data_IF_017135958381
#
_entry.id   IF_017135958381
#
_cell.length_a   1.000
_cell.length_b   1.000
_cell.length_c   1.000
_cell.angle_alpha   90.00
_cell.angle_beta   90.00
_cell.angle_gamma   90.00
#
_symmetry.space_group_name_H-M   'P 1'
#
loop_
_entity.id
_entity.type
_entity.pdbx_description
1 polymer ?
#
# COMPACT_ATOMS: atom_id res chain seq x y z
N UNK A 1 -53.68 -13.24 23.47
CA UNK A 1 -53.44 -11.65 23.63
C UNK A 1 -52.20 -11.75 23.99
N UNK A 2 -51.13 -10.82 23.07
CA UNK A 2 -51.19 -10.28 22.20
C UNK A 2 -50.13 -10.12 20.88
N UNK A 3 -49.94 -11.28 19.77
CA UNK A 3 -49.13 -10.97 18.94
C UNK A 3 -49.30 -9.81 17.79
N UNK A 4 -50.53 -9.53 17.65
CA UNK A 4 -51.25 -8.79 16.31
C UNK A 4 -51.52 -7.18 16.26
N UNK A 5 -50.67 -6.41 17.65
CA UNK A 5 -50.22 -5.03 18.18
C UNK A 5 -48.88 -4.83 17.39
N UNK A 6 -48.22 -5.59 16.96
CA UNK A 6 -46.54 -4.95 17.10
C UNK A 6 -46.77 -4.36 15.13
N UNK A 7 -47.40 -5.44 14.48
CA UNK A 7 -47.41 -5.48 12.83
C UNK A 7 -47.96 -4.16 12.81
N UNK A 8 -49.10 -3.47 12.98
CA UNK A 8 -49.40 -1.76 12.69
C UNK A 8 -48.67 -0.75 12.75
N UNK A 9 -47.82 -0.65 13.94
CA UNK A 9 -47.02 0.82 13.92
C UNK A 9 -45.81 0.92 13.16
N UNK A 10 -45.49 -0.38 12.18
CA UNK A 10 -44.36 0.03 11.57
C UNK A 10 -44.99 0.59 10.33
N UNK A 11 -46.37 0.48 9.93
CA UNK A 11 -46.62 0.77 8.18
C UNK A 11 -46.58 2.21 8.04
N UNK A 12 -46.65 2.84 9.35
CA UNK A 12 -47.24 4.80 9.58
C UNK A 12 -46.01 5.15 9.11
N UNK A 13 -44.47 4.92 10.16
CA UNK A 13 -43.44 5.48 9.70
C UNK A 13 -42.99 5.46 8.08
N UNK A 14 -43.49 4.76 7.18
CA UNK A 14 -42.69 4.57 6.14
C UNK A 14 -43.10 5.68 5.26
N UNK A 15 -43.86 6.44 5.07
CA UNK A 15 -44.96 7.48 4.51
C UNK A 15 -44.09 8.95 4.27
N UNK A 16 -43.59 9.00 5.49
CA UNK A 16 -43.03 10.62 5.86
C UNK A 16 -41.54 11.07 5.64
N UNK A 17 -40.70 10.07 5.03
CA UNK A 17 -39.14 10.37 4.54
C UNK A 17 -39.21 10.33 3.28
N UNK A 18 -40.12 11.17 2.48
CA UNK A 18 -39.97 11.45 1.10
C UNK A 18 -39.73 12.76 0.66
N UNK A 19 -39.70 13.30 1.59
CA UNK A 19 -39.48 15.18 1.69
C UNK A 19 -38.11 15.43 1.42
N UNK A 20 -37.35 14.88 1.36
CA UNK A 20 -35.92 15.31 1.41
C UNK A 20 -35.06 14.40 0.38
N UNK A 21 -35.41 15.01 -0.78
CA UNK A 21 -34.76 14.91 -2.28
C UNK A 21 -33.21 15.43 -1.98
N UNK A 22 -32.48 14.80 -1.35
CA UNK A 22 -30.95 15.60 -1.61
C UNK A 22 -30.34 14.59 -2.79
N UNK A 23 -30.05 14.99 -3.87
CA UNK A 23 -30.12 15.02 -4.89
C UNK A 23 -28.65 14.02 -4.96
N UNK A 24 -29.60 12.68 -4.99
CA UNK A 24 -28.20 11.55 -5.10
C UNK A 24 -26.91 11.53 -6.21
N UNK A 25 -27.43 12.25 -7.36
CA UNK A 25 -26.14 13.03 -8.34
C UNK A 25 -24.77 13.38 -7.60
N UNK A 26 -25.53 14.32 -6.58
CA UNK A 26 -24.20 14.83 -5.95
C UNK A 26 -23.35 14.49 -4.83
N UNK A 27 -23.86 13.18 -4.27
CA UNK A 27 -23.07 12.33 -3.20
C UNK A 27 -22.36 11.27 -4.48
N UNK A 28 -22.85 11.24 -5.13
CA UNK A 28 -22.10 10.19 -6.43
C UNK A 28 -21.09 10.66 -6.62
N UNK A 29 -21.17 12.46 -7.34
CA UNK A 29 -19.84 12.84 -8.01
C UNK A 29 -18.96 13.14 -6.27
N UNK A 30 -19.67 13.45 -5.39
CA UNK A 30 -18.69 13.60 -4.20
C UNK A 30 -17.57 12.67 -3.89
N UNK A 31 -18.11 11.32 -3.67
CA UNK A 31 -17.66 9.88 -3.68
C UNK A 31 -16.42 9.83 -4.84
N UNK A 32 -16.83 9.72 -6.08
CA UNK A 32 -16.54 9.91 -7.16
C UNK A 32 -15.43 10.83 -7.53
N UNK A 33 -15.26 11.62 -7.08
CA UNK A 33 -14.41 12.60 -7.14
C UNK A 33 -13.20 12.63 -6.28
N UNK A 34 -13.47 11.71 -4.75
CA UNK A 34 -12.97 11.92 -3.77
C UNK A 34 -12.12 10.63 -3.74
N UNK A 35 -12.79 9.57 -4.70
CA UNK A 35 -11.97 8.45 -5.01
C UNK A 35 -11.00 8.59 -6.20
N UNK A 36 -11.45 9.28 -6.95
CA UNK A 36 -10.22 9.85 -8.07
C UNK A 36 -8.96 10.42 -7.43
N UNK A 37 -9.24 11.32 -6.57
CA UNK A 37 -8.20 12.35 -5.98
C UNK A 37 -7.30 11.49 -4.76
N UNK A 38 -8.30 10.50 -4.58
CA UNK A 38 -7.60 9.53 -3.33
C UNK A 38 -6.49 8.26 -4.14
N UNK A 39 -6.82 8.05 -5.21
CA UNK A 39 -5.99 7.23 -6.14
C UNK A 39 -4.82 7.97 -6.73
N UNK A 40 -5.15 9.02 -6.85
CA UNK A 40 -4.00 10.05 -7.40
C UNK A 40 -3.21 10.21 -6.69
N UNK A 41 -3.66 10.54 -5.17
CA UNK A 41 -3.09 10.72 -4.00
C UNK A 41 -2.41 9.88 -3.27
N UNK A 42 -2.45 8.31 -3.72
CA UNK A 42 -1.25 7.59 -3.71
C UNK A 42 0.22 7.67 -4.03
N UNK A 43 0.60 8.20 -2.49
CA UNK A 43 2.26 8.68 -2.33
C UNK A 43 2.64 7.56 -3.63
N UNK A 44 3.15 8.09 -4.93
CA UNK A 44 3.95 7.35 -5.89
C UNK A 44 5.41 7.09 -4.96
N UNK A 45 5.23 5.51 -4.79
CA UNK A 45 6.65 4.99 -3.92
C UNK A 45 8.08 6.56 -4.13
N UNK A 46 8.20 6.88 -3.10
CA UNK A 46 9.31 8.15 -3.00
C UNK A 46 10.28 7.43 -3.13
N UNK A 47 10.90 7.83 -4.50
CA UNK A 47 12.11 7.30 -4.71
C UNK A 47 13.27 7.71 -3.99
N UNK A 48 13.55 7.29 -3.20
CA UNK A 48 14.69 7.50 -2.26
C UNK A 48 15.85 7.93 -2.53
N UNK A 49 15.65 9.74 -3.16
CA UNK A 49 16.78 10.37 -3.65
C UNK A 49 17.60 10.21 -2.68
N UNK A 50 18.84 9.54 -2.74
CA UNK A 50 20.06 10.19 -1.98
C UNK A 50 20.53 11.38 -2.76
N UNK A 51 20.01 12.14 -2.31
CA UNK A 51 19.94 13.64 -2.94
C UNK A 51 21.26 14.61 -1.91
N UNK A 52 22.26 14.78 -2.12
CA UNK A 52 23.50 15.41 -2.13
C UNK A 52 22.85 16.66 -1.74
N UNK A 53 22.57 17.23 -0.28
CA UNK A 53 22.34 18.97 0.21
C UNK A 53 20.89 19.43 0.09
N UNK A 54 20.35 19.80 1.27
CA UNK A 54 19.84 20.88 1.49
C UNK A 54 18.46 21.17 2.07
N UNK A 55 17.90 20.25 1.58
CA UNK A 55 16.53 20.61 2.45
C UNK A 55 16.25 19.57 3.21
N UNK A 56 15.51 19.94 4.83
CA UNK A 56 15.07 18.92 5.44
C UNK A 56 13.48 18.48 5.40
N UNK A 57 13.67 17.59 4.77
CA UNK A 57 12.67 16.97 4.22
C UNK A 57 12.22 16.06 5.49
N UNK A 58 11.18 16.42 6.26
CA UNK A 58 10.54 15.26 7.89
C UNK A 58 10.58 13.79 6.78
N UNK A 59 11.66 13.06 7.23
CA UNK A 59 11.35 11.71 7.28
C UNK A 59 11.27 10.84 8.05
N UNK A 60 9.37 10.42 8.27
CA UNK A 60 9.44 9.38 9.04
C UNK A 60 9.90 8.21 9.02
N UNK A 61 11.01 7.74 10.07
CA UNK A 61 11.35 6.81 9.70
C UNK A 61 10.62 5.16 9.43
N UNK A 62 11.17 4.34 9.20
CA UNK A 62 9.51 3.43 8.89
C UNK A 62 10.07 2.70 10.40
N UNK A 63 8.58 2.33 10.30
CA UNK A 63 8.62 1.30 11.80
C UNK A 63 9.25 0.15 11.97
N UNK A 64 10.65 -0.07 12.95
CA UNK A 64 10.93 -1.46 12.62
C UNK A 64 10.21 -2.68 13.87
N UNK A 65 9.10 -2.21 14.56
CA UNK A 65 7.90 -2.95 14.70
C UNK A 65 6.94 -2.70 15.01
N UNK A 66 6.09 -3.97 15.65
CA UNK A 66 4.74 -3.66 15.41
C UNK A 66 4.04 -3.93 16.74
N UNK A 67 3.04 -3.16 17.05
CA UNK A 67 2.06 -3.65 18.33
C UNK A 67 2.96 -4.38 20.01
N UNK A 68 3.56 -3.39 20.25
CA UNK A 68 4.90 -3.71 21.59
C UNK A 68 5.87 -4.75 21.22
N UNK A 69 6.21 -4.80 20.31
CA UNK A 69 7.81 -5.19 19.60
C UNK A 69 7.49 -6.54 19.22
N UNK A 70 6.36 -7.11 18.29
CA UNK A 70 6.49 -7.86 17.81
C UNK A 70 7.18 -7.77 16.29
N UNK A 71 7.72 -8.80 15.33
CA UNK A 71 8.33 -8.57 14.09
C UNK A 71 7.37 -8.14 13.17
N UNK A 72 7.50 -7.08 12.50
CA UNK A 72 6.88 -6.70 11.59
C UNK A 72 6.40 -7.17 10.31
N UNK A 73 7.05 -8.31 9.94
CA UNK A 73 6.40 -10.18 9.31
C UNK A 73 5.70 -10.22 9.73
N UNK A 74 5.19 -10.62 10.99
CA UNK A 74 4.06 -11.17 11.85
C UNK A 74 2.96 -9.76 12.20
N UNK A 75 3.59 -8.74 12.35
CA UNK A 75 2.11 -7.77 12.82
C UNK A 75 1.07 -7.83 11.64
N UNK A 76 2.26 -7.87 9.44
CA UNK A 76 1.72 -7.84 9.01
C UNK A 76 0.78 -8.94 8.23
N UNK A 77 1.59 -10.01 8.33
CA UNK A 77 0.75 -11.17 8.43
C UNK A 77 -0.68 -11.71 9.08
N UNK A 78 -0.79 -10.97 10.17
CA UNK A 78 -1.44 -11.29 11.60
C UNK A 78 -3.08 -10.29 10.87
N UNK A 79 -2.74 -8.91 10.48
CA UNK A 79 -3.47 -8.08 9.89
C UNK A 79 -4.59 -8.50 8.65
N UNK A 80 -3.36 -9.63 7.74
CA UNK A 80 -4.25 -9.83 6.45
C UNK A 80 -5.11 -10.84 6.75
N UNK A 81 -4.59 -11.80 7.82
CA UNK A 81 -5.24 -13.07 8.36
C UNK A 81 -6.65 -12.46 9.07
N UNK A 82 -6.66 -11.50 10.08
CA UNK A 82 -7.66 -10.85 10.52
C UNK A 82 -8.83 -10.42 9.34
N UNK A 83 -8.11 -9.49 8.31
CA UNK A 83 -8.82 -8.78 7.50
C UNK A 83 -9.82 -10.17 6.20
N UNK A 84 -8.80 -11.14 5.84
CA UNK A 84 -9.46 -12.62 5.59
C UNK A 84 -10.53 -13.02 6.14
N UNK A 85 -10.21 -13.34 7.68
CA UNK A 85 -11.81 -13.40 8.59
C UNK A 85 -12.57 -12.73 8.43
N UNK A 86 -12.78 -11.51 8.40
CA UNK A 86 -13.72 -10.05 8.77
C UNK A 86 -14.45 -10.50 7.34
N UNK A 87 -13.96 -10.77 6.10
CA UNK A 87 -14.42 -10.62 4.66
C UNK A 87 -15.19 -12.03 4.63
N UNK A 88 -14.52 -13.17 5.15
CA UNK A 88 -15.58 -14.34 5.24
C UNK A 88 -16.59 -14.26 6.23
N UNK A 89 -16.72 -13.38 7.31
CA UNK A 89 -17.81 -13.50 8.19
C UNK A 89 -19.00 -12.44 7.52
N UNK A 90 -18.06 -11.51 7.00
CA UNK A 90 -19.10 -10.35 6.24
C UNK A 90 -19.65 -11.13 4.83
N UNK A 91 -19.11 -11.71 4.37
CA UNK A 91 -19.52 -12.61 3.14
C UNK A 91 -20.54 -13.96 3.25
N UNK A 92 -20.38 -14.28 4.60
CA UNK A 92 -21.60 -15.79 5.32
C UNK A 92 -22.74 -14.88 5.72
N UNK A 93 -22.44 -13.37 6.04
CA UNK A 93 -23.81 -12.86 7.34
C UNK A 93 -24.26 -12.21 6.01
N UNK A 94 -23.74 -11.66 4.45
CA UNK A 94 -24.29 -11.26 3.68
C UNK A 94 -25.13 -12.11 2.22
N UNK A 95 -24.75 -13.61 2.68
CA UNK A 95 -24.88 -14.70 1.64
C UNK A 95 -26.37 -15.16 2.88
N UNK A 96 -26.45 -15.28 3.89
CA UNK A 96 -27.80 -15.69 4.87
C UNK A 96 -28.72 -14.49 5.11
N UNK A 97 -28.31 -13.06 4.87
CA UNK A 97 -29.55 -11.92 4.73
C UNK A 97 -29.95 -12.36 3.30
N UNK A 98 -29.17 -12.70 2.09
CA UNK A 98 -29.97 -13.21 1.21
C UNK A 98 -30.86 -13.98 0.92
N UNK A 99 -30.66 -15.40 1.68
CA UNK A 99 -31.08 -16.68 1.28
C UNK A 99 -32.33 -16.95 2.36
N UNK A 100 -31.44 -16.36 3.68
CA UNK A 100 -32.95 -16.54 4.85
C UNK A 100 -33.85 -15.15 4.64
N UNK A 101 -33.72 -14.15 4.09
CA UNK A 101 -34.69 -12.93 4.38
C UNK A 101 -34.06 -12.26 5.93
N UNK A 102 -33.11 -12.59 6.18
CA UNK A 102 -33.14 -11.82 8.12
C UNK A 102 -32.41 -10.63 7.99
N UNK A 103 -32.84 -9.99 8.22
CA UNK A 103 -32.11 -8.42 8.36
C UNK A 103 -31.34 -8.57 9.37
N UNK A 104 -29.92 -9.11 9.14
CA UNK A 104 -28.79 -9.18 10.28
C UNK A 104 -28.04 -7.79 10.23
N UNK A 105 -28.07 -7.44 9.37
CA UNK A 105 -26.51 -5.97 8.70
C UNK A 105 -27.66 -4.46 8.78
N UNK A 106 -28.86 -4.59 8.77
CA UNK A 106 -29.94 -3.76 8.45
C UNK A 106 -29.49 -3.05 7.16
N UNK A 107 -29.10 -3.78 6.17
CA UNK A 107 -28.59 -3.97 4.67
C UNK A 107 -29.92 -4.07 3.59
N UNK A 108 -31.18 -4.31 4.22
CA UNK A 108 -32.03 -5.23 3.67
C UNK A 108 -33.03 -3.60 2.62
N UNK A 109 -32.49 -2.52 3.28
CA UNK A 109 -33.25 -1.31 2.65
C UNK A 109 -32.95 -1.40 1.19
N UNK A 110 -31.63 -1.67 0.58
CA UNK A 110 -31.32 -1.64 -0.64
C UNK A 110 -30.62 -2.76 -1.64
N UNK A 111 -31.68 -3.16 -2.32
CA UNK A 111 -30.97 -4.49 -2.46
C UNK A 111 -30.22 -4.21 -3.97
N UNK A 112 -29.83 -2.92 -4.28
CA UNK A 112 -29.16 -3.09 -5.56
C UNK A 112 -27.58 -2.64 -4.94
N UNK A 113 -27.36 -2.26 -3.46
CA UNK A 113 -26.25 -2.00 -3.00
C UNK A 113 -25.34 -3.56 -2.23
N UNK A 114 -26.13 -4.70 -2.14
CA UNK A 114 -26.24 -5.92 -1.68
C UNK A 114 -24.94 -6.55 -2.78
N UNK A 115 -25.15 -6.65 -4.40
CA UNK A 115 -24.63 -6.77 -5.06
C UNK A 115 -23.42 -6.36 -5.59
N UNK A 116 -22.92 -4.94 -5.33
CA UNK A 116 -22.36 -4.51 -5.74
C UNK A 116 -20.81 -4.95 -4.17
N UNK A 117 -21.57 -4.52 -3.01
CA UNK A 117 -20.73 -5.31 -1.58
C UNK A 117 -20.34 -6.80 -1.65
N UNK A 118 -21.41 -7.57 -2.26
CA UNK A 118 -20.87 -9.04 -2.71
C UNK A 118 -19.73 -8.78 -3.55
N UNK A 119 -19.87 -8.40 -4.56
CA UNK A 119 -18.37 -8.29 -5.82
C UNK A 119 -17.37 -7.63 -4.94
N UNK A 120 -17.33 -6.61 -4.13
CA UNK A 120 -15.94 -6.19 -3.45
C UNK A 120 -15.38 -6.78 -2.39
N UNK A 121 -16.65 -8.19 -1.74
CA UNK A 121 -16.15 -8.94 -1.03
C UNK A 121 -15.23 -10.56 -1.63
N UNK A 122 -15.79 -10.86 -2.85
CA UNK A 122 -15.61 -11.52 -3.60
C UNK A 122 -14.04 -11.27 -4.08
N UNK A 123 -13.65 -9.98 -5.13
CA UNK A 123 -12.30 -9.39 -4.55
C UNK A 123 -11.63 -9.62 -3.87
N UNK A 124 -11.70 -9.43 -2.21
CA UNK A 124 -11.28 -9.11 -0.93
C UNK A 124 -10.45 -10.40 -0.74
N UNK A 125 -11.52 -11.91 -1.13
CA UNK A 125 -11.14 -13.27 -1.00
C UNK A 125 -9.65 -13.61 -2.33
N UNK A 126 -10.18 -13.15 -3.18
CA UNK A 126 -8.59 -13.45 -4.29
C UNK A 126 -7.40 -12.34 -3.99
N UNK A 127 -7.59 -11.21 -3.51
CA UNK A 127 -6.19 -10.30 -3.54
C UNK A 127 -5.81 -10.71 -2.20
N UNK A 128 -6.55 -11.36 -0.71
CA UNK A 128 -6.27 -11.01 0.32
C UNK A 128 -5.05 -12.19 0.44
N UNK A 129 -4.81 -13.28 -0.20
CA UNK A 129 -4.33 -14.78 -0.04
C UNK A 129 -3.01 -14.62 -1.16
N UNK A 130 -3.44 -13.85 -2.00
CA UNK A 130 -2.14 -13.29 -3.05
C UNK A 130 -1.18 -12.07 -2.20
N UNK A 131 -1.99 -11.58 -1.33
CA UNK A 131 -0.86 -10.28 -0.70
C UNK A 131 -0.18 -11.32 0.56
N UNK A 132 -0.96 -12.40 1.33
CA UNK A 132 -0.05 -13.17 2.15
C UNK A 132 0.93 -13.58 1.83
N UNK A 133 0.51 -14.43 0.60
CA UNK A 133 1.81 -14.93 -0.41
C UNK A 133 2.68 -14.55 -0.28
N UNK A 134 2.79 -13.04 -1.46
CA UNK A 134 3.49 -12.08 -1.24
C UNK A 134 4.38 -11.79 0.08
N UNK A 135 3.84 -11.87 1.55
CA UNK A 135 4.80 -11.46 2.56
C UNK A 135 5.63 -13.11 2.90
N UNK A 136 4.73 -14.01 2.59
CA UNK A 136 5.74 -15.12 3.01
C UNK A 136 7.10 -15.64 1.82
N UNK A 137 6.62 -14.72 0.68
CA UNK A 137 8.12 -14.77 -0.12
C UNK A 137 9.31 -13.64 -0.56
N UNK A 138 8.44 -12.52 0.73
CA UNK A 138 9.18 -11.20 0.90
C UNK A 138 8.69 -10.87 -0.72
N UNK A 139 7.56 -10.80 -1.49
CA UNK A 139 7.73 -10.03 -2.69
C UNK A 139 6.82 -8.90 -2.37
N UNK A 140 7.57 -8.08 -2.53
CA UNK A 140 7.10 -6.80 -2.74
C UNK A 140 5.69 -6.29 -3.49
N UNK A 141 5.74 -6.99 -4.87
CA UNK A 141 5.10 -6.86 -5.54
C UNK A 141 3.43 -7.34 -5.59
N UNK A 142 3.40 -8.31 -5.08
CA UNK A 142 2.88 -8.69 -4.40
C UNK A 142 1.53 -8.06 -3.43
N UNK A 143 2.47 -7.48 -2.09
CA UNK A 143 2.08 -6.91 -0.95
C UNK A 143 1.63 -5.62 -1.21
N UNK A 144 2.17 -5.08 -2.34
CA UNK A 144 1.65 -3.84 -3.24
C UNK A 144 -0.18 -3.47 -4.16
N UNK A 145 0.12 -4.64 -4.65
CA UNK A 145 -1.36 -5.19 -5.28
C UNK A 145 -2.08 -5.04 -3.84
N UNK A 146 -1.85 -5.83 -2.62
CA UNK A 146 -3.00 -6.06 -1.27
C UNK A 146 -2.98 -4.27 -1.22
N UNK A 147 -1.76 -3.67 -0.70
CA UNK A 147 -1.74 -2.12 0.12
C UNK A 147 -3.11 -1.66 -0.72
N UNK A 148 -3.27 -1.68 -2.58
CA UNK A 148 -3.61 -0.76 -3.24
C UNK A 148 -5.51 -1.29 -2.95
N UNK A 149 -5.82 -2.44 -2.69
CA UNK A 149 -6.65 -3.02 -2.39
C UNK A 149 -7.56 -2.25 -1.27
N UNK A 150 -6.49 -2.53 -0.11
CA UNK A 150 -6.80 -1.93 1.60
C UNK A 150 -6.91 -0.30 1.26
N UNK A 151 -5.85 0.76 0.42
CA UNK A 151 -6.72 1.85 0.15
C UNK A 151 -8.14 2.08 -0.22
N UNK A 152 -8.45 1.20 -1.44
CA UNK A 152 -9.62 1.31 -1.61
C UNK A 152 -10.90 1.04 -0.65
N UNK A 153 -10.81 -0.28 0.01
CA UNK A 153 -11.23 -0.63 0.98
C UNK A 153 -11.37 1.20 2.28
N UNK A 154 -10.69 1.34 2.39
CA UNK A 154 -10.84 2.38 3.13
C UNK A 154 -11.62 3.61 2.57
N UNK A 155 -11.46 4.52 1.46
CA UNK A 155 -12.34 4.64 0.75
C UNK A 155 -13.70 4.44 0.75
N UNK A 156 -13.57 3.46 0.58
CA UNK A 156 -15.15 2.47 0.47
C UNK A 156 -15.84 2.56 1.95
N UNK A 157 -15.36 2.14 3.04
CA UNK A 157 -15.26 2.34 4.25
C UNK A 157 -15.91 3.94 5.05
N UNK A 158 -15.09 4.74 4.69
CA UNK A 158 -15.03 6.20 4.65
C UNK A 158 -16.56 6.91 4.16
N UNK A 159 -16.65 6.65 2.54
CA UNK A 159 -18.01 6.37 2.39
C UNK A 159 -19.30 6.15 2.78
N UNK A 160 -19.38 5.05 3.33
CA UNK A 160 -20.43 4.19 4.10
C UNK A 160 -20.87 4.78 5.62
N UNK A 161 -19.87 5.75 6.20
CA UNK A 161 -19.66 6.02 7.38
C UNK A 161 -20.32 7.20 7.29
N UNK A 162 -19.98 7.99 6.05
CA UNK A 162 -19.71 9.51 6.11
C UNK A 162 -21.91 9.30 5.35
N UNK A 163 -21.74 8.34 4.76
CA UNK A 163 -23.26 8.83 4.54
C UNK A 163 -24.20 7.78 5.55
N UNK A 164 -23.94 6.98 6.49
CA UNK A 164 -24.38 6.90 7.83
C UNK A 164 -24.70 7.77 8.65
N UNK A 165 -23.54 8.60 9.12
CA UNK A 165 -23.74 10.12 9.73
C UNK A 165 -24.53 11.00 8.90
N UNK A 166 -24.85 11.34 8.33
CA UNK A 166 -26.22 12.46 6.87
C UNK A 166 -26.96 11.64 7.16
N UNK A 167 -27.66 10.35 7.61
CA UNK A 167 -28.90 9.54 7.56
C UNK A 167 -29.48 9.34 8.71
N UNK A 168 -28.30 9.91 9.60
CA UNK A 168 -29.00 9.90 11.30
C UNK A 168 -30.05 10.98 11.63
N UNK A 169 -31.23 10.94 10.90
CA UNK A 169 -32.41 11.13 11.42
C UNK A 169 -32.78 11.13 12.90
N UNK A 170 -32.65 11.63 14.20
CA UNK A 170 -33.12 11.36 15.40
C UNK A 170 -34.82 11.81 15.33
N UNK A 171 -35.53 10.38 15.94
CA UNK A 171 -37.03 10.81 16.24
C UNK A 171 -37.17 11.96 17.57
N UNK A 172 -37.95 12.62 17.28
CA UNK A 172 -37.72 13.94 17.89
C UNK A 172 -38.38 14.33 19.43
N UNK A 173 -38.76 12.64 19.81
CA UNK A 173 -38.81 12.70 21.19
C UNK A 173 -37.77 12.67 22.42
N UNK A 174 -36.58 12.37 22.05
CA UNK A 174 -35.88 12.58 22.83
C UNK A 174 -34.70 13.21 22.36
N UNK A 175 -34.37 14.94 22.86
CA UNK A 175 -33.26 15.29 22.01
C UNK A 175 -31.53 14.79 23.04
N UNK A 176 -31.93 14.72 24.30
CA UNK A 176 -30.49 13.84 25.06
C UNK A 176 -29.85 12.57 24.24
N UNK A 177 -30.69 11.41 24.03
CA UNK A 177 -30.52 10.28 23.46
C UNK A 177 -30.07 10.49 22.00
N UNK A 178 -30.26 11.32 21.49
CA UNK A 178 -30.08 11.89 20.02
C UNK A 178 -28.69 12.53 20.22
N UNK A 179 -28.47 13.35 20.77
CA UNK A 179 -26.97 14.52 21.34
C UNK A 179 -25.82 12.99 21.43
N UNK A 180 -26.53 12.08 22.24
CA UNK A 180 -25.30 11.33 22.83
C UNK A 180 -25.21 9.93 22.10
N UNK A 181 -26.39 9.95 20.61
CA UNK A 181 -25.82 9.04 19.70
C UNK A 181 -24.92 9.68 18.32
N UNK A 182 -25.03 11.00 18.51
CA UNK A 182 -24.46 11.81 17.46
C UNK A 182 -22.76 11.76 17.56
N UNK A 183 -22.65 12.00 19.27
CA UNK A 183 -21.45 12.26 19.92
C UNK A 183 -20.51 10.45 19.96
N UNK A 184 -21.75 9.38 20.11
CA UNK A 184 -21.06 8.39 20.22
C UNK A 184 -20.32 7.66 18.47
N UNK A 185 -21.20 8.29 17.56
CA UNK A 185 -20.97 7.85 15.95
C UNK A 185 -19.58 8.86 16.01
N UNK A 186 -19.58 9.42 15.87
CA UNK A 186 -18.45 10.74 15.93
C UNK A 186 -17.20 9.77 16.13
N UNK A 187 -16.82 9.62 17.34
CA UNK A 187 -16.00 8.97 18.44
C UNK A 187 -15.37 7.69 17.50
N UNK A 188 -16.63 7.07 17.04
CA UNK A 188 -16.14 5.64 16.62
C UNK A 188 -15.87 5.68 15.53
N UNK A 189 -16.42 6.82 14.70
CA UNK A 189 -15.68 7.20 12.94
C UNK A 189 -14.22 7.64 13.13
N UNK A 190 -13.96 8.52 14.04
CA UNK A 190 -12.53 8.82 14.49
C UNK A 190 -11.37 8.04 14.56
N UNK A 191 -11.55 6.81 15.82
CA UNK A 191 -10.81 5.80 16.27
C UNK A 191 -11.19 4.81 14.83
N UNK A 192 -12.07 4.43 14.19
CA UNK A 192 -11.93 3.65 13.05
C UNK A 192 -11.12 4.25 11.87
N UNK A 193 -11.32 5.77 11.82
CA UNK A 193 -9.84 6.75 10.75
C UNK A 193 -8.50 5.77 11.30
N UNK A 194 -8.62 6.27 12.59
CA UNK A 194 -7.23 6.00 13.36
C UNK A 194 -6.71 4.83 13.13
N UNK A 195 -6.92 4.02 13.48
CA UNK A 195 -7.09 2.25 13.03
C UNK A 195 -6.65 1.83 12.06
N UNK A 196 -7.96 2.18 10.98
CA UNK A 196 -7.39 2.23 9.11
C UNK A 196 -5.65 2.77 9.42
N UNK A 197 -5.59 4.00 9.18
CA UNK A 197 -4.41 4.35 8.71
C UNK A 197 -3.40 3.54 9.73
N UNK A 198 -3.23 3.91 10.66
CA UNK A 198 -2.75 2.57 11.55
C UNK A 198 -2.14 1.35 10.31
N UNK A 199 -3.03 0.21 10.18
CA UNK A 199 -3.15 -0.69 9.55
C UNK A 199 -2.25 -0.10 8.06
N UNK A 200 -2.33 0.72 7.43
CA UNK A 200 -2.32 1.05 5.43
C UNK A 200 -0.68 1.29 6.25
N UNK A 201 -0.16 1.97 7.52
CA UNK A 201 0.74 2.57 7.85
C UNK A 201 2.11 1.63 7.93
N UNK A 202 1.45 0.34 9.08
CA UNK A 202 2.17 -0.94 9.08
C UNK A 202 2.57 -1.37 8.10
N UNK A 203 1.83 -1.62 6.98
CA UNK A 203 1.90 -2.34 5.34
C UNK A 203 3.38 -1.32 5.12
N UNK A 204 2.87 -0.15 4.66
CA UNK A 204 3.92 0.65 3.48
C UNK A 204 5.53 0.36 4.66
N UNK A 205 5.39 0.20 5.87
CA UNK A 205 6.63 0.23 6.80
C UNK A 205 7.37 -1.21 6.02
N UNK A 206 6.34 -2.22 6.39
CA UNK A 206 6.82 -3.56 5.60
C UNK A 206 7.33 -3.85 3.79
N UNK A 207 6.41 -3.01 3.25
CA UNK A 207 6.74 -2.72 1.81
C UNK A 207 8.36 -2.15 1.41
N UNK A 208 8.66 -1.28 2.99
CA UNK A 208 9.98 -0.13 2.63
C UNK A 208 11.35 -1.22 3.30
N UNK A 209 10.81 -1.84 4.12
CA UNK A 209 11.51 -3.40 4.83
C UNK A 209 11.88 -4.08 3.67
N UNK A 210 11.49 -4.61 2.86
CA UNK A 210 11.81 -5.25 1.86
C UNK A 210 11.92 -4.92 1.14
N UNK A 211 12.08 -3.41 0.64
CA UNK A 211 13.01 -2.11 -0.69
C UNK A 211 14.05 -2.02 0.11
N UNK A 212 14.48 -2.44 1.39
CA UNK A 212 15.74 -1.98 1.95
C UNK A 212 16.83 -3.20 2.03
N UNK A 213 16.36 -4.07 2.49
CA UNK A 213 16.95 -5.87 2.21
C UNK A 213 17.13 -6.55 0.54
N UNK A 214 16.89 -5.56 0.11
CA UNK A 214 17.67 -5.69 -1.78
C UNK A 214 16.93 -7.02 -2.25
N UNK A 215 15.47 -7.31 -2.37
CA UNK A 215 14.69 -8.21 -2.40
C UNK A 215 15.38 -8.18 -4.09
N UNK A 216 15.19 -9.36 -5.52
CA UNK A 216 15.36 -9.54 -6.16
C UNK A 216 14.45 -8.38 -7.12
N UNK A 217 15.22 -7.45 -7.37
CA UNK A 217 14.59 -6.52 -8.31
C UNK A 217 15.08 -6.65 -9.56
N UNK A 218 14.34 -6.77 -10.42
CA UNK A 218 14.37 -6.52 -11.98
C UNK A 218 15.81 -5.62 -12.26
N UNK A 219 15.98 -4.95 -11.68
CA UNK A 219 17.29 -4.37 -11.79
C UNK A 219 18.55 -5.43 -11.67
N UNK A 220 18.13 -5.98 -10.90
CA UNK A 220 19.53 -7.36 -11.02
C UNK A 220 19.27 -8.29 -11.53
N UNK A 221 18.37 -8.66 -12.69
CA UNK A 221 18.52 -9.13 -14.01
C UNK A 221 18.80 -8.34 -15.22
N UNK A 222 18.71 -7.19 -14.94
CA UNK A 222 19.48 -6.03 -15.80
C UNK A 222 20.36 -6.04 -15.34
N UNK A 223 21.71 -5.76 -14.07
CA UNK A 223 23.11 -5.71 -14.34
C UNK A 223 23.66 -7.02 -14.47
N UNK A 224 22.91 -8.17 -14.41
CA UNK A 224 23.31 -9.45 -15.13
C UNK A 224 23.51 -8.92 -16.70
N UNK A 225 22.26 -8.56 -17.11
CA UNK A 225 22.49 -8.27 -18.62
C UNK A 225 23.48 -7.40 -18.91
N UNK A 226 24.11 -6.26 -18.25
CA UNK A 226 24.99 -5.16 -18.51
C UNK A 226 26.09 -5.83 -18.68
N UNK A 227 26.35 -6.77 -17.08
CA UNK A 227 27.79 -7.89 -16.70
C UNK A 227 27.99 -8.92 -18.16
N UNK A 228 27.10 -9.48 -18.43
CA UNK A 228 27.22 -10.40 -19.56
C UNK A 228 27.56 -9.45 -20.75
N UNK A 229 26.95 -8.77 -21.01
CA UNK A 229 27.39 -7.38 -22.26
C UNK A 229 28.75 -7.17 -21.80
N UNK A 230 29.08 -6.70 -20.94
CA UNK A 230 29.96 -5.90 -20.86
C UNK A 230 31.28 -7.29 -20.52
N UNK A 231 31.04 -8.21 -20.47
CA UNK A 231 31.80 -9.76 -20.95
C UNK A 231 32.03 -10.33 -21.93
N UNK A 232 30.55 -10.16 -22.93
CA UNK A 232 31.30 -10.14 -23.86
C UNK A 232 31.73 -9.09 -24.66
N UNK A 233 30.90 -8.13 -24.61
CA UNK A 233 32.52 -7.04 -24.85
C UNK A 233 33.95 -7.11 -24.62
N UNK A 234 34.43 -7.56 -23.62
CA UNK A 234 35.60 -7.72 -23.38
C UNK A 234 36.18 -9.25 -24.01
N UNK A 235 35.31 -10.10 -24.22
CA UNK A 235 36.02 -11.68 -24.47
C UNK A 235 36.01 -10.80 -26.07
N UNK A 236 35.10 -9.78 -26.93
CA UNK A 236 35.64 -9.79 -28.47
C UNK A 236 36.42 -8.77 -28.49
N UNK A 237 36.92 -8.19 -27.88
CA UNK A 237 38.28 -7.01 -27.81
C UNK A 237 39.30 -7.88 -27.34
N UNK A 238 39.53 -8.36 -26.76
CA UNK A 238 40.43 -9.92 -26.56
C UNK A 238 40.73 -10.58 -27.81
N UNK A 239 40.05 -10.98 -28.36
CA UNK A 239 39.94 -11.80 -29.61
C UNK A 239 40.23 -11.03 -30.84
N UNK A 240 39.94 -10.01 -30.59
CA UNK A 240 40.52 -8.69 -31.91
C UNK A 240 42.10 -8.41 -31.50
N UNK A 241 42.49 -8.25 -30.44
CA UNK A 241 43.85 -7.81 -30.14
C UNK A 241 44.57 -8.80 -30.62
N UNK A 242 44.06 -10.14 -30.44
CA UNK A 242 45.28 -11.62 -30.60
C UNK A 242 45.12 -11.55 -32.23
N UNK A 243 44.24 -11.52 -33.20
CA UNK A 243 44.19 -11.54 -34.77
C UNK A 243 45.13 -10.83 -35.34
N UNK A 244 44.92 -9.51 -34.76
CA UNK A 244 46.00 -7.97 -35.08
C UNK A 244 47.35 -8.39 -34.56
N UNK A 245 48.09 -9.54 -33.85
CA UNK A 245 49.32 -8.79 -32.40
C UNK A 245 50.39 -10.09 -33.09
N UNK A 246 50.39 -10.56 -33.91
CA UNK A 246 51.42 -11.92 -34.29
C UNK A 246 52.37 -11.76 -35.57
N UNK A 247 52.04 -10.19 -36.50
CA UNK A 247 53.08 -10.05 -37.68
C UNK A 247 53.89 -8.68 -36.89
N UNK A 248 54.99 -8.84 -36.22
CA UNK A 248 55.85 -7.59 -36.38
C UNK A 248 55.90 -6.49 -36.05
N UNK A 249 56.48 -5.98 -34.64
CA UNK A 249 58.03 -5.57 -35.24
C UNK A 249 58.02 -4.51 -36.31
N UNK A 250 57.91 -2.93 -36.01
CA UNK A 250 58.23 -1.77 -37.19
C UNK A 250 57.37 -1.16 -37.02
N UNK A 251 57.52 0.02 -36.31
CA UNK A 251 56.65 1.06 -36.89
C UNK A 251 55.11 1.78 -36.61
N UNK A 252 54.97 2.59 -35.59
CA UNK A 252 54.37 3.55 -35.49
C UNK A 252 54.46 4.24 -33.69
N UNK A 253 56.16 4.96 -33.78
CA UNK A 253 56.64 5.60 -32.72
C UNK A 253 55.63 7.13 -32.75
N UNK A 254 54.54 7.21 -33.51
CA UNK A 254 54.35 8.46 -34.22
C UNK A 254 52.92 8.60 -33.95
N UNK A 255 52.23 7.89 -32.69
CA UNK A 255 50.71 8.29 -32.55
C UNK A 255 50.03 7.57 -31.14
N UNK A 256 51.13 8.06 -30.77
CA UNK A 256 51.34 8.88 -29.21
C UNK A 256 51.25 10.55 -28.99
N UNK A 257 50.95 11.00 -30.13
CA UNK A 257 50.68 12.22 -29.62
C UNK A 257 49.05 13.08 -29.94
N UNK A 258 48.34 13.16 -29.34
CA UNK A 258 47.10 14.17 -28.99
C UNK A 258 45.85 12.75 -28.59
N UNK A 259 45.64 12.25 -27.38
CA UNK A 259 44.04 11.68 -27.30
C UNK A 259 44.31 11.67 -25.76
N UNK A 260 45.23 11.03 -24.99
CA UNK A 260 45.15 10.70 -23.63
C UNK A 260 45.96 11.44 -22.67
N UNK A 261 46.17 13.27 -22.80
CA UNK A 261 46.06 14.06 -21.63
C UNK A 261 45.09 15.14 -21.11
N UNK A 262 43.58 14.67 -20.76
CA UNK A 262 42.83 15.22 -20.67
C UNK A 262 41.76 14.57 -19.93
N UNK A 263 42.47 13.97 -18.27
CA UNK A 263 41.33 13.21 -17.40
C UNK A 263 42.03 13.13 -15.97
N UNK A 264 43.40 13.79 -16.11
CA UNK A 264 44.06 13.21 -15.04
C UNK A 264 44.10 14.02 -13.62
N UNK A 265 43.00 15.35 -14.44
CA UNK A 265 43.41 16.40 -13.27
C UNK A 265 42.87 17.57 -12.56
N UNK A 266 41.54 16.66 -12.46
CA UNK A 266 40.04 17.47 -12.08
C UNK A 266 39.44 17.75 -11.05
N UNK A 267 40.32 16.73 -9.97
CA UNK A 267 39.74 16.23 -8.30
C UNK A 267 40.99 15.99 -6.98
N UNK A 268 42.04 16.55 -7.48
CA UNK A 268 42.49 17.30 -6.20
C UNK A 268 42.15 18.46 -5.72
N UNK A 269 40.98 18.18 -5.13
CA UNK A 269 40.48 19.00 -4.16
C UNK A 269 41.21 18.56 -2.36
N UNK A 270 41.96 19.65 -2.06
CA UNK A 270 42.01 19.94 -1.46
C UNK A 270 41.14 19.49 0.32
N UNK A 271 41.35 18.26 1.30
CA UNK A 271 40.74 17.73 1.84
C UNK A 271 41.52 16.08 2.31
N UNK A 272 42.43 16.44 3.02
CA UNK A 272 43.23 14.80 3.53
C UNK A 272 42.25 14.22 4.80
N UNK A 273 41.36 13.33 4.79
CA UNK A 273 40.69 12.81 5.51
C UNK A 273 41.01 11.17 5.24
N UNK A 274 42.75 10.82 5.93
CA UNK A 274 42.85 9.49 6.33
C UNK A 274 41.88 8.93 6.76
N UNK A 275 41.76 7.48 6.35
CA UNK A 275 40.87 6.41 7.03
C UNK A 275 42.28 5.80 8.22
N UNK A 276 42.19 5.74 9.29
CA UNK A 276 42.71 4.92 10.55
C UNK A 276 42.38 4.20 10.51
N UNK A 277 40.88 3.20 10.10
CA UNK A 277 40.72 1.86 9.48
C UNK A 277 40.95 1.19 8.58
N UNK A 278 41.55 0.14 8.23
CA UNK A 278 41.63 -0.06 6.75
C UNK A 278 40.77 -0.69 6.15
N UNK A 279 40.57 -1.47 5.07
CA UNK A 279 39.58 -1.44 4.04
C UNK A 279 38.84 -3.22 4.47
N UNK A 280 38.71 -3.32 5.69
CA UNK A 280 38.12 -4.34 5.77
C UNK A 280 37.55 -4.53 7.20
N UNK A 281 35.90 -3.23 7.29
CA UNK A 281 35.24 -3.39 8.35
C UNK A 281 34.19 -4.61 7.67
N UNK A 282 34.05 -5.51 7.91
CA UNK A 282 33.03 -6.95 7.63
C UNK A 282 32.25 -6.43 8.74
N UNK A 283 31.13 -5.79 8.51
CA UNK A 283 29.68 -5.45 9.42
C UNK A 283 28.79 -6.44 9.03
N UNK A 284 29.78 -7.61 8.61
CA UNK A 284 29.03 -9.21 9.15
C UNK A 284 28.16 -9.17 9.75
N UNK A 285 26.69 -8.77 10.04
CA UNK A 285 25.83 -9.18 11.45
C UNK A 285 25.44 -10.66 11.23
N UNK A 286 26.12 -11.83 11.65
CA UNK A 286 25.53 -12.69 11.42
C UNK A 286 24.60 -13.22 11.99
N UNK A 287 23.21 -13.32 11.63
CA UNK A 287 21.62 -13.44 12.49
C UNK A 287 22.35 -14.96 12.03
N UNK A 288 22.43 -15.42 13.35
CA UNK A 288 22.18 -17.21 13.70
C UNK A 288 21.01 -17.16 14.01
N UNK A 289 20.70 -18.34 12.83
CA UNK A 289 19.38 -18.69 12.94
C UNK A 289 18.50 -19.58 13.80
#
# INVERSE_FOLDING_TARGET
FGSSFLSRGLRKSYNDVRGTRLNRASLLQAVHKGFILMVYLIPKPVKVQRGRYGTPTISCQPATQCCCGCSLFFGTFAIMFFHLFLICLLLAASTGDIMLRYDIVGLSYLPDRGMLLLAFLMMGLVIIPVGMWGVWHGSSTHVRVYLTYLNATLVADLGIVAFFLMKTSCPAHEAYVCGVNRILSALGLVVSIFSQTYIVFVIQSYINELANQGGPELKDLLVGRAVDEQKRMNEICYATSHIYGDEGSMNNLLSAEYGAVVQGEMYTGFGGAHRVFGTKHDIGYSFAA
#
